data_IF_056906292869
#
_entry.id   IF_056906292869
#
_cell.length_a   1.000
_cell.length_b   1.000
_cell.length_c   1.000
_cell.angle_alpha   90.00
_cell.angle_beta   90.00
_cell.angle_gamma   90.00
#
_symmetry.space_group_name_H-M   'P 1'
#
loop_
_entity.id
_entity.type
_entity.pdbx_description
1 polymer ?
#
# COMPACT_ATOMS: atom_id res chain seq x y z
N UNK A 1 -37.19 37.87 -47.97
CA UNK A 1 -36.57 38.86 -48.63
C UNK A 1 -35.48 38.50 -48.67
N UNK A 2 -34.66 38.27 -50.12
CA UNK A 2 -33.30 38.79 -50.98
C UNK A 2 -31.84 37.84 -49.96
N UNK A 3 -31.22 36.51 -50.38
CA UNK A 3 -30.30 36.98 -51.71
C UNK A 3 -29.24 37.70 -51.49
N UNK A 4 -27.90 37.40 -51.70
CA UNK A 4 -27.10 36.53 -52.34
C UNK A 4 -25.69 36.61 -52.08
N UNK A 5 -24.55 35.39 -52.30
CA UNK A 5 -24.00 35.27 -53.30
C UNK A 5 -22.86 36.10 -53.26
N UNK A 6 -21.55 35.49 -53.16
CA UNK A 6 -20.67 35.16 -54.74
C UNK A 6 -19.12 34.27 -53.97
N UNK A 7 -19.02 33.21 -54.09
CA UNK A 7 -18.29 32.73 -55.54
C UNK A 7 -16.51 33.19 -55.14
N UNK A 8 -15.87 32.10 -55.10
CA UNK A 8 -15.56 32.05 -56.30
C UNK A 8 -13.63 32.34 -55.77
N UNK A 9 -12.27 32.04 -55.73
CA UNK A 9 -11.64 31.17 -56.94
C UNK A 9 -10.37 30.47 -56.63
N UNK A 10 -10.01 29.39 -57.22
CA UNK A 10 -9.20 28.74 -56.66
C UNK A 10 -7.66 29.41 -57.78
N UNK A 11 -6.82 28.74 -56.95
CA UNK A 11 -5.30 28.67 -57.52
C UNK A 11 -4.72 28.13 -56.97
N UNK A 12 -4.28 26.86 -57.75
CA UNK A 12 -3.21 25.73 -58.12
C UNK A 12 -2.05 26.34 -58.08
N UNK A 13 -0.86 26.04 -57.76
CA UNK A 13 0.34 26.11 -58.05
C UNK A 13 1.12 24.86 -57.80
N UNK A 14 1.35 24.37 -58.71
CA UNK A 14 2.67 22.94 -58.81
C UNK A 14 3.75 23.74 -58.94
N UNK A 15 4.38 23.56 -57.99
CA UNK A 15 6.26 23.40 -58.34
C UNK A 15 6.90 22.31 -58.28
N UNK A 16 7.28 21.20 -59.00
CA UNK A 16 7.97 19.93 -58.96
C UNK A 16 9.14 20.85 -58.63
N UNK A 17 10.33 20.13 -57.78
CA UNK A 17 11.26 20.08 -57.48
C UNK A 17 12.21 18.81 -56.85
N UNK A 18 12.53 18.54 -58.20
CA UNK A 18 13.58 17.09 -57.70
C UNK A 18 14.70 17.24 -57.29
N UNK A 19 14.89 16.74 -56.12
CA UNK A 19 16.26 16.90 -55.16
C UNK A 19 16.83 15.86 -54.84
N UNK A 20 17.85 15.20 -55.32
CA UNK A 20 18.44 14.27 -55.68
C UNK A 20 19.22 13.84 -54.03
N UNK A 21 19.21 12.51 -53.66
CA UNK A 21 19.57 12.40 -52.35
C UNK A 21 20.91 11.68 -52.22
N UNK A 22 22.14 11.98 -51.67
CA UNK A 22 22.96 11.69 -51.76
C UNK A 22 23.29 10.27 -51.07
N UNK A 23 24.51 9.21 -51.71
CA UNK A 23 24.30 7.94 -51.40
C UNK A 23 25.03 8.00 -50.11
N UNK A 24 24.82 7.11 -49.36
CA UNK A 24 25.55 7.04 -47.98
C UNK A 24 26.56 5.89 -48.12
N UNK A 25 27.75 5.92 -48.05
CA UNK A 25 28.93 5.14 -48.68
C UNK A 25 28.37 4.49 -47.00
N UNK A 26 28.66 3.15 -47.16
CA UNK A 26 28.60 2.01 -46.08
C UNK A 26 29.96 2.04 -46.06
N UNK A 27 30.60 2.00 -44.68
CA UNK A 27 31.96 1.63 -43.97
C UNK A 27 31.44 0.51 -43.61
N UNK A 28 31.62 -0.25 -43.86
CA UNK A 28 32.14 -2.05 -43.10
C UNK A 28 32.64 -1.38 -41.72
N UNK A 29 31.81 -2.26 -40.89
CA UNK A 29 32.57 -2.64 -39.43
C UNK A 29 33.48 -3.49 -39.25
N UNK A 30 34.86 -3.19 -38.66
CA UNK A 30 35.92 -4.34 -38.82
C UNK A 30 35.14 -5.41 -37.94
N UNK A 31 35.81 -6.64 -37.77
CA UNK A 31 35.41 -7.88 -37.65
C UNK A 31 35.55 -7.89 -35.55
N UNK A 32 34.72 -8.31 -34.57
CA UNK A 32 34.79 -8.11 -33.81
C UNK A 32 35.90 -9.41 -33.30
N UNK A 33 37.05 -9.45 -32.68
CA UNK A 33 38.24 -10.10 -32.17
C UNK A 33 37.28 -10.74 -30.97
N UNK A 34 37.16 -12.36 -31.11
CA UNK A 34 36.65 -13.16 -30.16
C UNK A 34 37.98 -13.62 -28.86
N UNK A 35 37.14 -12.87 -27.77
CA UNK A 35 38.45 -12.99 -26.72
C UNK A 35 37.61 -14.48 -25.83
N UNK A 36 38.86 -15.61 -26.06
CA UNK A 36 38.87 -16.53 -25.33
C UNK A 36 38.92 -16.75 -23.98
N UNK A 37 37.82 -17.11 -23.31
CA UNK A 37 38.10 -16.89 -21.37
C UNK A 37 39.79 -18.09 -21.55
N UNK A 38 39.93 -17.31 -20.22
CA UNK A 38 41.38 -18.24 -19.69
C UNK A 38 40.87 -19.11 -19.40
N UNK A 39 41.51 -20.44 -19.17
CA UNK A 39 41.20 -21.91 -18.59
C UNK A 39 41.23 -21.79 -17.38
N UNK A 40 39.90 -22.54 -16.68
CA UNK A 40 39.98 -22.54 -15.14
C UNK A 40 41.28 -23.27 -14.48
N UNK A 41 41.67 -22.57 -13.33
CA UNK A 41 42.69 -23.48 -12.92
C UNK A 41 42.05 -24.73 -12.05
N UNK A 42 42.81 -26.00 -11.57
CA UNK A 42 41.83 -26.89 -11.07
C UNK A 42 41.87 -26.11 -9.56
N UNK A 43 40.36 -27.18 -9.22
CA UNK A 43 40.04 -26.83 -7.95
C UNK A 43 40.72 -27.24 -6.93
N UNK A 44 41.61 -26.97 -5.99
CA UNK A 44 42.42 -28.08 -5.06
C UNK A 44 41.23 -28.36 -3.90
N UNK A 45 41.04 -29.71 -3.55
CA UNK A 45 40.47 -30.55 -2.66
C UNK A 45 40.52 -29.83 -1.39
N UNK A 46 39.68 -29.14 -0.62
CA UNK A 46 40.21 -28.80 0.56
C UNK A 46 39.90 -29.98 1.94
N UNK A 47 40.83 -30.55 2.25
CA UNK A 47 40.48 -31.88 3.63
C UNK A 47 39.57 -31.56 4.49
N UNK A 48 38.78 -32.17 4.88
CA UNK A 48 37.81 -32.23 6.04
C UNK A 48 38.59 -31.54 7.28
N UNK A 49 37.95 -30.71 7.94
CA UNK A 49 38.34 -30.33 8.98
C UNK A 49 38.10 -31.62 10.40
N UNK A 50 38.80 -31.83 11.47
CA UNK A 50 38.66 -32.68 11.94
C UNK A 50 37.35 -31.56 13.07
N UNK A 51 36.54 -33.28 13.39
CA UNK A 51 35.18 -32.74 14.15
C UNK A 51 35.60 -31.88 15.65
N UNK A 52 34.76 -31.35 16.41
CA UNK A 52 35.11 -30.84 17.92
C UNK A 52 35.07 -31.83 18.64
N UNK A 53 36.08 -31.57 20.04
CA UNK A 53 36.00 -33.18 20.96
C UNK A 53 34.56 -32.40 21.24
N UNK A 54 33.96 -33.20 22.15
CA UNK A 54 33.14 -33.09 23.14
C UNK A 54 33.70 -32.68 24.42
N UNK A 55 33.44 -31.36 24.95
CA UNK A 55 34.37 -30.57 26.67
C UNK A 55 33.14 -31.51 27.14
N UNK A 56 33.57 -32.11 28.16
CA UNK A 56 33.44 -32.82 29.73
C UNK A 56 32.14 -31.86 30.49
N UNK A 57 31.13 -32.08 30.91
CA UNK A 57 30.51 -31.73 31.26
C UNK A 57 30.47 -30.96 32.68
N UNK A 58 30.41 -29.77 32.73
CA UNK A 58 30.81 -29.11 33.96
C UNK A 58 29.65 -29.40 34.55
N UNK A 59 29.48 -29.63 36.15
CA UNK A 59 28.49 -29.60 36.95
C UNK A 59 27.91 -28.62 37.34
N UNK A 60 26.18 -29.12 37.55
CA UNK A 60 25.22 -27.91 37.90
C UNK A 60 25.77 -27.10 39.33
N UNK A 61 26.20 -25.64 39.14
CA UNK A 61 26.77 -24.97 40.04
C UNK A 61 24.97 -23.85 40.44
N UNK A 62 24.81 -24.39 41.88
CA UNK A 62 23.44 -24.38 42.70
C UNK A 62 22.91 -22.59 41.95
N UNK A 63 21.62 -22.49 41.31
CA UNK A 63 21.28 -21.50 41.54
C UNK A 63 21.21 -20.44 42.54
N UNK A 64 21.64 -19.30 42.56
CA UNK A 64 21.50 -17.88 43.37
C UNK A 64 20.11 -17.66 42.75
N UNK A 65 19.55 -16.96 43.68
CA UNK A 65 18.34 -16.89 44.16
C UNK A 65 18.30 -15.53 42.91
N UNK A 66 17.81 -15.43 41.43
CA UNK A 66 17.51 -14.79 40.89
C UNK A 66 16.73 -13.78 41.78
N UNK A 67 16.92 -13.07 41.79
CA UNK A 67 16.13 -10.84 42.14
C UNK A 67 14.99 -11.25 40.65
N UNK A 68 13.92 -11.34 41.35
CA UNK A 68 12.86 -10.77 40.38
C UNK A 68 13.06 -9.63 39.85
N UNK A 69 13.64 -9.22 38.90
CA UNK A 69 13.43 -7.46 38.73
C UNK A 69 12.32 -7.57 38.44
N UNK A 70 11.53 -6.72 38.92
CA UNK A 70 10.32 -6.26 39.24
C UNK A 70 10.18 -5.96 37.40
N UNK A 71 10.15 -7.48 36.63
CA UNK A 71 9.03 -6.79 35.12
C UNK A 71 7.76 -5.60 35.50
N UNK A 72 8.02 -4.65 35.27
CA UNK A 72 7.17 -3.70 34.99
C UNK A 72 5.72 -4.18 34.71
N UNK A 73 4.79 -4.30 36.10
CA UNK A 73 3.24 -5.12 35.88
C UNK A 73 2.79 -4.14 34.52
N UNK A 74 2.81 -4.73 33.64
CA UNK A 74 2.20 -4.36 32.38
C UNK A 74 0.76 -3.68 32.93
N UNK A 75 0.63 -2.65 32.59
CA UNK A 75 -0.94 -1.65 33.00
C UNK A 75 -1.87 -2.51 32.85
N UNK A 76 -2.83 -3.11 33.44
CA UNK A 76 -3.69 -3.94 33.05
C UNK A 76 -4.57 -3.20 31.97
N UNK A 77 -4.43 -4.44 30.94
CA UNK A 77 -4.66 -4.40 30.19
C UNK A 77 -6.85 -3.48 30.09
N UNK A 78 -7.05 -2.42 29.73
CA UNK A 78 -8.04 -1.56 29.79
C UNK A 78 -9.43 -2.69 29.91
N UNK A 79 -9.86 -2.77 30.42
CA UNK A 79 -10.99 -3.69 30.74
C UNK A 79 -12.17 -3.52 29.56
N UNK A 80 -11.88 -4.57 28.40
CA UNK A 80 -12.34 -5.17 27.77
C UNK A 80 -13.76 -4.28 27.56
N UNK A 81 -14.41 -3.48 26.70
CA UNK A 81 -15.85 -2.95 26.85
C UNK A 81 -16.67 -3.85 26.59
N UNK A 82 -17.54 -4.63 27.97
CA UNK A 82 -18.13 -5.59 27.43
C UNK A 82 -18.91 -5.86 26.11
N UNK A 83 -18.16 -6.27 25.11
CA UNK A 83 -19.09 -7.09 23.58
C UNK A 83 -20.00 -7.80 23.74
N UNK A 84 -20.91 -7.42 23.45
CA UNK A 84 -22.13 -8.48 23.71
C UNK A 84 -21.91 -9.71 23.72
N UNK A 85 -22.01 -10.08 25.06
CA UNK A 85 -21.42 -11.65 25.84
C UNK A 85 -22.11 -12.86 24.93
N UNK A 86 -20.44 -13.27 24.50
CA UNK A 86 -20.35 -14.71 23.54
C UNK A 86 -20.51 -13.89 22.49
N UNK A 87 -20.61 -13.42 21.50
CA UNK A 87 -20.47 -13.20 20.18
C UNK A 87 -19.04 -12.97 19.91
N UNK A 88 -17.80 -12.18 20.09
CA UNK A 88 -16.77 -12.26 20.11
C UNK A 88 -15.55 -12.78 20.78
N UNK A 89 -14.49 -13.85 20.51
CA UNK A 89 -13.80 -13.64 21.60
C UNK A 89 -12.53 -13.14 21.45
N UNK A 90 -11.91 -12.40 22.18
CA UNK A 90 -10.33 -11.53 22.35
C UNK A 90 -9.37 -13.06 22.54
N UNK A 91 -8.15 -12.61 21.45
CA UNK A 91 -7.28 -13.64 20.99
C UNK A 91 -7.94 -14.43 19.78
N UNK A 92 -9.30 -14.66 19.60
CA UNK A 92 -9.66 -15.53 18.58
C UNK A 92 -10.29 -14.20 17.17
N UNK A 93 -11.05 -13.52 17.75
CA UNK A 93 -12.23 -12.84 16.39
C UNK A 93 -11.28 -11.20 16.61
N UNK A 94 -10.81 -10.85 17.53
CA UNK A 94 -10.01 -9.59 17.70
C UNK A 94 -9.18 -9.70 18.94
N UNK A 95 -8.47 -8.55 18.75
CA UNK A 95 -6.62 -8.75 19.61
C UNK A 95 -6.72 -7.47 19.90
N UNK A 96 -6.30 -7.20 21.27
CA UNK A 96 -5.72 -5.78 21.98
C UNK A 96 -4.75 -5.52 20.85
N UNK A 97 -4.18 -4.30 20.51
CA UNK A 97 -3.38 -3.62 20.45
C UNK A 97 -2.60 -2.91 21.53
N UNK A 98 -1.13 -3.44 21.52
CA UNK A 98 -0.79 -3.15 23.40
C UNK A 98 0.78 -2.41 22.80
N UNK A 99 0.86 -1.04 23.43
CA UNK A 99 -0.11 0.15 23.52
C UNK A 99 -0.99 0.23 23.02
N UNK A 100 -2.11 0.49 23.79
CA UNK A 100 -3.01 1.67 22.68
C UNK A 100 -2.32 2.57 22.29
N UNK A 101 -2.92 3.27 21.01
CA UNK A 101 -2.27 4.09 20.77
C UNK A 101 -3.41 5.08 20.68
N UNK A 102 -2.70 6.24 20.28
CA UNK A 102 -3.94 7.35 20.41
C UNK A 102 -4.35 7.92 18.65
N UNK A 103 -5.43 8.58 19.04
CA UNK A 103 -6.66 8.51 17.53
C UNK A 103 -6.52 10.17 17.14
N UNK A 104 -6.63 10.16 15.95
CA UNK A 104 -7.26 11.94 15.40
C UNK A 104 -8.56 11.84 15.53
N UNK A 105 -9.40 11.36 16.06
CA UNK A 105 -11.18 10.96 15.49
C UNK A 105 -11.52 12.28 16.32
N UNK A 106 -11.95 13.12 16.33
CA UNK A 106 -13.12 14.42 17.06
C UNK A 106 -13.63 13.90 18.19
N UNK A 107 -13.72 14.67 18.95
CA UNK A 107 -14.42 14.50 20.30
C UNK A 107 -15.61 13.79 20.17
N UNK A 108 -15.74 12.46 20.96
CA UNK A 108 -17.38 11.66 20.42
C UNK A 108 -17.43 11.18 19.51
N UNK A 109 -16.08 10.70 18.64
CA UNK A 109 -15.91 9.98 17.61
C UNK A 109 -14.97 8.59 17.76
N UNK A 110 -15.22 7.41 17.58
CA UNK A 110 -14.58 6.60 17.41
C UNK A 110 -14.04 5.98 16.00
N UNK A 111 -12.55 6.12 15.96
CA UNK A 111 -11.67 6.24 14.76
C UNK A 111 -11.92 4.33 14.25
N UNK A 112 -11.86 4.40 12.99
CA UNK A 112 -11.33 3.09 12.65
C UNK A 112 -10.64 3.11 11.06
N UNK A 113 -9.61 2.65 11.27
CA UNK A 113 -8.84 2.86 10.39
C UNK A 113 -8.14 0.83 9.73
N UNK A 114 -9.09 1.30 8.39
CA UNK A 114 -8.52 0.26 7.73
C UNK A 114 -7.09 0.52 6.91
N UNK A 115 -6.08 -0.24 7.36
CA UNK A 115 -4.73 -0.43 6.53
C UNK A 115 -4.50 -1.56 5.81
N UNK A 116 -4.51 -1.38 4.55
CA UNK A 116 -4.42 -1.75 3.58
C UNK A 116 -3.05 -1.50 2.32
N UNK A 117 -3.60 -2.34 1.20
CA UNK A 117 -2.32 -2.18 -0.15
C UNK A 117 -3.42 -2.53 -1.47
N UNK A 118 -3.53 -1.48 -2.09
CA UNK A 118 -4.01 -1.51 -3.94
C UNK A 118 -3.66 -2.97 -4.49
N UNK A 119 -2.79 -3.18 -4.66
CA UNK A 119 -1.85 -4.23 -4.83
C UNK A 119 -2.66 -6.05 -4.31
N UNK A 120 -3.35 -5.66 -3.10
CA UNK A 120 -3.54 -6.94 -2.28
C UNK A 120 -4.35 -7.84 -2.46
N UNK A 121 -4.88 -8.58 -3.18
CA UNK A 121 -5.69 -9.36 -3.43
C UNK A 121 -6.74 -9.66 -2.42
N UNK A 122 -6.56 -9.93 -1.14
CA UNK A 122 -7.40 -9.87 -0.05
C UNK A 122 -7.93 -8.66 0.56
N UNK A 123 -7.54 -7.61 0.18
CA UNK A 123 -7.95 -6.18 0.40
C UNK A 123 -9.12 -5.83 -0.75
N UNK A 124 -8.33 -6.26 -2.16
CA UNK A 124 -9.45 -5.93 -3.23
C UNK A 124 -11.01 -6.66 -2.85
N UNK A 125 -11.11 -8.31 -2.23
CA UNK A 125 -12.04 -9.12 -2.34
C UNK A 125 -12.76 -8.51 -0.67
N UNK A 126 -12.18 -7.42 -0.10
CA UNK A 126 -12.92 -7.04 1.52
C UNK A 126 -13.53 -5.63 0.82
N UNK A 127 -13.20 -5.18 -0.05
CA UNK A 127 -13.05 -3.41 -0.20
C UNK A 127 -15.11 -3.58 -0.56
N UNK A 128 -15.86 -4.43 -1.58
CA UNK A 128 -17.17 -4.32 -1.70
C UNK A 128 -17.85 -4.68 -0.04
N UNK A 129 -17.30 -5.33 1.14
CA UNK A 129 -17.87 -5.34 1.88
C UNK A 129 -17.90 -3.65 3.11
N UNK A 130 -16.14 -3.48 2.77
CA UNK A 130 -16.33 -1.91 3.35
C UNK A 130 -16.68 -0.94 3.05
N UNK A 131 -17.06 -0.87 1.36
CA UNK A 131 -17.87 0.18 0.99
C UNK A 131 -19.81 -0.16 1.06
N UNK A 132 -20.01 -0.94 1.27
CA UNK A 132 -21.18 -1.40 2.05
C UNK A 132 -21.83 -0.71 3.19
N UNK A 133 -20.66 -1.09 4.08
CA UNK A 133 -20.65 -1.16 5.52
C UNK A 133 -20.78 0.88 5.66
N UNK A 134 -19.54 1.57 4.82
CA UNK A 134 -19.37 2.61 5.00
C UNK A 134 -20.56 3.86 4.96
N UNK A 135 -21.35 3.00 3.72
CA UNK A 135 -22.84 4.16 3.75
C UNK A 135 -24.01 3.56 4.82
N UNK A 136 -23.72 3.19 5.79
CA UNK A 136 -24.28 2.26 7.09
C UNK A 136 -23.76 2.52 7.98
N UNK A 137 -22.79 3.05 8.52
CA UNK A 137 -22.05 2.77 9.80
C UNK A 137 -22.68 3.82 10.20
N UNK A 138 -22.61 3.82 11.46
CA UNK A 138 -23.12 4.67 12.93
C UNK A 138 -22.47 6.20 12.78
N UNK A 139 -23.05 6.89 12.72
CA UNK A 139 -22.45 8.24 12.76
C UNK A 139 -21.45 8.85 13.30
N UNK A 140 -21.13 8.14 14.70
CA UNK A 140 -19.86 8.23 15.57
C UNK A 140 -18.37 7.60 14.98
N UNK A 141 -18.96 6.62 14.06
CA UNK A 141 -17.47 6.41 13.62
C UNK A 141 -17.08 7.02 12.65
N UNK A 142 -15.86 7.36 12.87
CA UNK A 142 -15.16 8.15 11.76
C UNK A 142 -13.99 7.19 11.10
N UNK A 143 -14.02 6.57 10.06
CA UNK A 143 -13.87 5.71 9.02
C UNK A 143 -12.64 6.25 8.33
N UNK A 144 -11.13 5.74 8.31
CA UNK A 144 -10.32 6.21 7.51
C UNK A 144 -9.38 5.05 7.02
N UNK A 145 -8.57 5.11 5.63
CA UNK A 145 -8.18 4.42 5.12
C UNK A 145 -6.25 4.78 5.59
N UNK A 146 -4.84 3.68 5.41
CA UNK A 146 -3.96 3.89 5.96
C UNK A 146 -3.56 2.90 4.67
N UNK A 147 -2.31 3.41 3.96
CA UNK A 147 -1.89 2.58 2.95
C UNK A 147 -0.40 2.20 3.39
N UNK A 148 -0.13 0.36 3.24
CA UNK A 148 1.23 0.57 3.63
C UNK A 148 2.07 1.25 2.82
N UNK A 149 3.55 1.06 3.02
CA UNK A 149 4.94 2.31 2.75
C UNK A 149 6.28 0.94 2.38
N UNK A 150 5.66 -0.78 2.79
CA UNK A 150 7.06 -1.00 3.50
C UNK A 150 8.02 -1.13 2.40
N UNK A 151 7.48 -1.67 0.65
CA UNK A 151 8.57 -1.66 -0.12
C UNK A 151 8.17 -0.67 -1.27
N UNK A 152 8.83 -0.40 -2.42
CA UNK A 152 8.63 0.84 -3.55
C UNK A 152 7.46 0.60 -4.14
N UNK A 153 6.83 -0.29 -4.30
CA UNK A 153 5.60 -0.57 -5.47
C UNK A 153 4.30 -0.28 -4.05
N UNK A 154 4.40 -0.83 -2.66
CA UNK A 154 3.65 0.30 -1.98
C UNK A 154 3.23 1.39 -1.61
N UNK A 155 4.94 2.05 -1.42
CA UNK A 155 5.43 3.42 -1.42
C UNK A 155 4.50 3.79 -2.53
N UNK A 156 4.48 3.50 -3.94
CA UNK A 156 4.15 4.25 -5.44
C UNK A 156 2.91 3.89 -5.16
N UNK A 157 1.71 3.22 -5.17
CA UNK A 157 0.04 2.98 -4.32
C UNK A 157 0.01 4.01 -3.33
N UNK A 158 0.69 4.00 -2.18
CA UNK A 158 0.40 5.04 -1.00
C UNK A 158 -0.02 6.42 -1.66
N UNK A 159 1.32 6.74 -2.21
CA UNK A 159 1.51 7.92 -3.13
C UNK A 159 0.19 8.63 -4.06
N UNK A 160 0.06 7.27 -5.11
CA UNK A 160 -1.31 7.08 -5.78
C UNK A 160 -2.60 7.74 -4.67
N UNK A 161 -3.04 6.84 -3.38
CA UNK A 161 -4.01 7.08 -2.33
C UNK A 161 -3.90 8.53 -1.83
N UNK A 162 -2.61 8.85 -2.12
CA UNK A 162 -2.13 10.32 -0.98
C UNK A 162 -2.93 11.66 -2.17
N UNK A 163 -2.56 11.16 -3.34
CA UNK A 163 -2.18 11.98 -4.46
C UNK A 163 -4.34 12.22 -4.89
N UNK A 164 -4.57 10.83 -4.92
CA UNK A 164 -6.38 11.12 -4.98
C UNK A 164 -6.69 11.67 -3.72
N UNK A 165 -6.36 11.57 -2.68
CA UNK A 165 -7.11 12.16 -1.32
C UNK A 165 -6.82 13.83 -1.66
N UNK A 166 -5.84 13.83 -1.67
CA UNK A 166 -5.37 15.75 -2.02
C UNK A 166 -6.06 16.63 -2.90
N UNK A 167 -6.64 15.60 -3.90
CA UNK A 167 -7.46 16.23 -4.99
C UNK A 167 -8.79 16.14 -4.56
N UNK A 168 -9.58 15.00 -3.07
CA UNK A 168 -10.86 15.12 -3.41
C UNK A 168 -11.60 13.93 -3.70
N UNK A 169 -10.43 13.05 -4.52
CA UNK A 169 -10.82 12.18 -5.48
C UNK A 169 -10.59 10.63 -5.35
N UNK A 170 -9.99 10.19 -4.07
CA UNK A 170 -9.77 9.44 -3.44
C UNK A 170 -11.20 8.37 -2.99
N UNK A 171 -12.13 9.26 -2.41
CA UNK A 171 -13.62 7.75 -2.08
C UNK A 171 -14.12 7.32 -3.40
N UNK A 172 -14.36 8.57 -4.61
CA UNK A 172 -15.34 8.05 -5.39
C UNK A 172 -14.00 7.40 -6.63
N UNK A 173 -12.96 7.12 -6.44
CA UNK A 173 -11.76 6.64 -7.47
C UNK A 173 -11.59 5.11 -6.46
N UNK A 174 -11.07 4.83 -4.94
CA UNK A 174 -11.08 3.66 -4.40
C UNK A 174 -10.87 2.35 -5.09
N UNK A 175 -12.43 2.03 -5.40
CA UNK A 175 -12.42 0.65 -5.98
C UNK A 175 -12.07 0.67 -7.25
N UNK A 176 -12.05 1.80 -8.12
CA UNK A 176 -11.90 1.93 -9.63
C UNK A 176 -10.11 1.46 -9.47
N UNK A 177 -9.36 2.24 -8.92
CA UNK A 177 -7.76 2.06 -8.90
C UNK A 177 -7.61 -0.03 -8.35
N UNK A 178 -8.67 -0.06 -7.67
CA UNK A 178 -8.67 -1.64 -7.03
C UNK A 178 -8.94 -2.55 -8.52
N UNK A 179 -10.17 -1.93 -9.04
CA UNK A 179 -10.31 -2.94 -10.29
C UNK A 179 -9.47 -2.64 -11.47
N UNK A 180 -8.46 -1.42 -11.50
CA UNK A 180 -7.75 -1.15 -12.63
C UNK A 180 -6.51 -2.39 -11.80
N UNK A 181 -5.94 -2.31 -11.20
CA UNK A 181 -5.23 -3.75 -10.48
C UNK A 181 -5.07 -5.19 -10.55
N UNK A 182 -6.77 -5.21 -9.94
CA UNK A 182 -6.81 -6.72 -9.83
C UNK A 182 -7.42 -7.65 -11.11
N UNK A 183 -8.73 -6.36 -11.87
CA UNK A 183 -9.09 -7.20 -13.28
C UNK A 183 -8.50 -6.86 -14.61
N UNK A 184 -8.17 -5.29 -14.70
CA UNK A 184 -7.45 -5.35 -16.00
C UNK A 184 -5.57 -5.35 -15.37
N UNK A 185 -5.24 -5.69 -14.54
CA UNK A 185 -4.08 -6.08 -14.64
C UNK A 185 -2.60 -5.30 -14.69
N UNK A 186 -3.67 -3.79 -14.11
CA UNK A 186 -2.57 -2.93 -14.56
C UNK A 186 -2.26 -2.07 -12.96
N UNK A 187 -0.81 -2.62 -12.65
CA UNK A 187 -0.65 -2.27 -11.70
C UNK A 187 0.09 -1.00 -10.95
N UNK A 188 0.01 -0.37 -12.50
CA UNK A 188 0.34 1.37 -12.19
C UNK A 188 1.61 1.14 -11.70
N UNK A 189 2.64 0.42 -11.82
CA UNK A 189 4.24 0.64 -11.02
C UNK A 189 4.81 -0.40 -12.13
N UNK A 190 6.41 0.48 -12.10
CA UNK A 190 7.31 0.24 -12.95
C UNK A 190 8.51 -0.46 -11.85
N UNK A 191 8.49 -1.52 -11.96
CA UNK A 191 9.96 -1.33 -10.98
C UNK A 191 11.32 -0.49 -11.22
N UNK A 192 11.91 0.30 -10.72
CA UNK A 192 13.33 1.24 -10.81
C UNK A 192 13.21 2.42 -11.83
N UNK A 193 11.51 2.59 -11.85
CA UNK A 193 11.50 3.44 -12.95
C UNK A 193 10.04 4.49 -12.94
N UNK A 194 10.14 5.59 -12.07
CA UNK A 194 9.52 6.59 -11.16
C UNK A 194 8.72 7.35 -12.40
N UNK A 195 9.34 7.24 -13.36
CA UNK A 195 8.66 8.38 -14.39
C UNK A 195 8.05 7.51 -15.11
N UNK A 196 7.85 6.44 -15.75
CA UNK A 196 6.75 5.22 -16.14
C UNK A 196 5.58 5.02 -15.00
N UNK A 197 6.24 4.94 -13.80
CA UNK A 197 5.28 4.47 -12.64
C UNK A 197 4.07 5.80 -12.96
N UNK A 198 5.00 7.00 -12.58
CA UNK A 198 3.66 8.54 -12.67
C UNK A 198 2.94 8.13 -14.00
N UNK A 199 3.83 7.96 -14.93
CA UNK A 199 2.74 8.23 -16.94
C UNK A 199 1.80 7.11 -16.62
N UNK A 200 1.88 6.00 -16.06
CA UNK A 200 0.56 5.16 -15.85
C UNK A 200 0.06 5.44 -14.82
N UNK A 201 -0.02 6.28 -13.93
CA UNK A 201 -1.04 6.75 -12.40
C UNK A 201 -1.52 7.40 -12.87
N UNK A 202 -1.05 8.40 -13.81
CA UNK A 202 -1.55 9.70 -14.78
C UNK A 202 -2.12 9.87 -16.33
N UNK A 203 -1.75 8.68 -16.74
CA UNK A 203 -3.17 7.78 -17.53
C UNK A 203 -4.55 7.37 -16.90
N UNK A 204 -4.16 6.54 -15.92
CA UNK A 204 -5.69 6.27 -15.06
C UNK A 204 -6.37 7.71 -14.27
N UNK A 205 -5.96 8.47 -13.85
CA UNK A 205 -6.12 9.70 -13.63
C UNK A 205 -6.58 10.53 -14.83
N UNK A 206 -6.05 10.19 -15.55
CA UNK A 206 -6.55 11.34 -17.14
C UNK A 206 -8.23 10.66 -17.25
N UNK A 207 -7.78 9.28 -17.58
CA UNK A 207 -9.70 8.56 -17.84
C UNK A 207 -10.60 8.37 -17.16
N UNK A 208 -10.22 8.70 -15.46
CA UNK A 208 -11.45 9.54 -14.45
C UNK A 208 -11.36 11.21 -14.44
N UNK A 209 -11.19 11.55 -15.43
CA UNK A 209 -11.25 13.05 -15.80
C UNK A 209 -10.47 14.32 -14.60
N UNK A 210 -8.92 13.56 -14.45
CA UNK A 210 -8.18 14.64 -13.75
C UNK A 210 -7.10 15.08 -14.52
N UNK A 211 -7.05 16.26 -14.84
CA UNK A 211 -5.68 16.98 -15.59
C UNK A 211 -4.49 15.99 -15.24
N UNK A 212 -3.62 16.01 -15.85
CA UNK A 212 -2.25 15.99 -15.89
C UNK A 212 -1.30 16.99 -15.10
N UNK A 213 -1.60 17.98 -15.00
CA UNK A 213 -1.35 19.02 -14.31
C UNK A 213 -1.64 19.11 -12.94
N UNK A 214 -3.14 19.16 -12.31
CA UNK A 214 -3.24 18.23 -11.20
C UNK A 214 -3.05 17.46 -10.55
N UNK A 215 -3.16 16.28 -11.50
CA UNK A 215 -2.38 15.14 -10.61
C UNK A 215 -0.63 15.11 -10.63
N UNK A 216 0.16 15.77 -11.15
CA UNK A 216 0.93 15.70 -11.27
C UNK A 216 1.79 16.69 -10.10
N UNK A 217 0.78 18.12 -9.79
CA UNK A 217 1.01 19.17 -8.64
C UNK A 217 0.62 18.52 -7.68
N UNK A 218 -0.62 18.03 -7.21
CA UNK A 218 -0.84 16.99 -6.04
C UNK A 218 0.29 15.80 -5.56
N UNK A 219 0.63 14.68 -6.78
CA UNK A 219 1.46 14.10 -6.68
C UNK A 219 2.74 14.43 -5.66
N UNK A 220 3.43 15.58 -6.44
CA UNK A 220 4.65 16.25 -5.82
C UNK A 220 4.36 17.46 -4.75
N UNK A 221 3.32 17.48 -4.34
CA UNK A 221 2.99 18.27 -2.84
C UNK A 221 3.66 17.92 -1.76
N UNK A 222 3.92 18.90 -0.99
CA UNK A 222 4.21 18.32 0.59
C UNK A 222 3.59 17.90 1.57
N UNK A 223 2.02 18.26 0.72
CA UNK A 223 0.55 17.12 1.75
C UNK A 223 0.93 16.01 1.53
N UNK A 224 0.85 15.31 0.29
CA UNK A 224 1.10 14.03 -0.11
C UNK A 224 2.38 13.38 0.74
N UNK A 225 3.53 14.41 0.96
CA UNK A 225 4.74 14.13 1.29
C UNK A 225 4.58 13.64 2.57
N UNK A 226 3.73 14.64 3.69
CA UNK A 226 3.54 14.73 4.82
C UNK A 226 2.35 13.74 5.24
N UNK A 227 1.77 13.44 4.12
CA UNK A 227 0.39 12.00 4.74
C UNK A 227 0.97 10.70 4.62
N UNK A 228 2.16 10.42 3.82
CA UNK A 228 2.96 9.22 3.34
C UNK A 228 3.96 9.00 4.68
N UNK A 229 4.47 10.22 5.49
CA UNK A 229 5.43 9.86 6.24
C UNK A 229 4.56 9.42 7.48
N UNK A 230 3.09 10.17 7.84
CA UNK A 230 2.06 9.98 8.92
C UNK A 230 1.71 8.15 8.66
N UNK A 231 1.05 7.74 7.34
CA UNK A 231 0.91 6.69 7.32
C UNK A 231 2.04 5.57 7.42
N UNK A 232 3.50 6.11 7.65
CA UNK A 232 4.65 4.73 7.88
C UNK A 232 4.64 4.88 9.35
N UNK A 233 4.59 5.84 10.23
CA UNK A 233 4.66 6.17 11.06
C UNK A 233 2.85 5.22 12.37
N UNK A 234 2.33 5.59 11.06
CA UNK A 234 1.07 4.21 12.03
C UNK A 234 1.19 3.27 11.79
N UNK A 235 1.25 2.54 10.24
CA UNK A 235 2.02 1.53 9.83
C UNK A 235 2.45 0.86 11.00
N UNK A 236 4.10 1.54 11.52
CA UNK A 236 5.01 1.03 12.59
C UNK A 236 4.13 1.08 13.54
N UNK A 237 3.25 2.00 14.04
CA UNK A 237 2.76 1.93 15.77
C UNK A 237 1.90 1.07 16.03
N UNK A 238 1.10 0.61 14.85
CA UNK A 238 -0.05 0.01 14.96
C UNK A 238 0.57 -1.42 14.51
N UNK A 239 2.08 -1.69 14.75
CA UNK A 239 2.86 -3.24 14.33
C UNK A 239 2.02 -4.02 13.10
N UNK A 240 1.71 -3.51 12.12
CA UNK A 240 1.25 -3.98 10.77
C UNK A 240 1.87 -4.83 9.82
N UNK A 241 1.78 -6.32 10.33
CA UNK A 241 2.88 -7.18 9.43
C UNK A 241 1.87 -7.92 8.37
N UNK A 242 0.37 -7.69 8.36
CA UNK A 242 -0.53 -7.54 7.05
C UNK A 242 -1.62 -7.29 6.75
N UNK A 243 -1.70 -7.18 5.39
CA UNK A 243 -3.09 -6.64 5.17
C UNK A 243 -4.14 -7.56 4.53
N UNK A 244 -5.15 -7.09 4.37
CA UNK A 244 -6.19 -5.89 5.58
C UNK A 244 -5.74 -5.94 6.78
N UNK A 245 -6.25 -5.10 7.40
CA UNK A 245 -6.19 -4.80 9.01
C UNK A 245 -7.18 -4.45 9.13
N UNK A 246 -8.18 -4.12 9.99
CA UNK A 246 -8.69 -3.45 10.61
C UNK A 246 -8.08 -2.78 12.53
N UNK A 247 -8.20 -1.42 12.56
CA UNK A 247 -7.61 -1.17 13.99
C UNK A 247 -9.05 -0.40 14.64
N UNK A 248 -9.53 -0.53 15.43
CA UNK A 248 -10.65 0.20 16.44
C UNK A 248 -10.11 0.84 17.55
N UNK A 249 -10.59 2.84 17.46
CA UNK A 249 -9.43 3.06 18.31
C UNK A 249 -8.80 3.23 18.99
N UNK A 250 -7.66 2.86 18.43
CA UNK A 250 -6.23 2.77 18.67
C UNK A 250 -6.02 1.77 19.40
N UNK A 251 -7.21 0.67 19.92
CA UNK A 251 -6.75 -0.44 20.91
C UNK A 251 -7.53 -1.74 20.72
N UNK A 252 -7.90 -1.98 19.40
CA UNK A 252 -8.37 -3.30 18.87
C UNK A 252 -7.85 -3.32 17.56
N UNK A 253 -7.11 -4.79 16.98
CA UNK A 253 -7.32 -5.23 15.83
C UNK A 253 -8.34 -6.20 15.28
N UNK A 254 -9.07 -6.53 14.42
CA UNK A 254 -9.08 -7.50 13.78
C UNK A 254 -8.76 -7.42 12.30
N UNK A 255 -8.80 -8.71 11.91
CA UNK A 255 -8.61 -9.03 9.82
C UNK A 255 -9.67 -10.23 9.58
N UNK A 256 -9.35 -10.63 8.50
CA UNK A 256 -10.75 -11.85 7.72
C UNK A 256 -10.34 -12.93 8.53
N UNK A 257 -9.43 -13.40 8.59
CA UNK A 257 -8.94 -14.60 8.97
C UNK A 257 -9.16 -14.52 10.58
N UNK A 258 -8.64 -13.39 11.43
CA UNK A 258 -9.77 -13.32 12.82
C UNK A 258 -11.07 -13.47 12.54
N UNK A 259 -11.89 -12.82 11.91
CA UNK A 259 -13.15 -12.95 11.75
C UNK A 259 -13.86 -14.03 11.12
N UNK A 260 -13.17 -14.70 10.72
CA UNK A 260 -13.27 -15.61 9.94
C UNK A 260 -14.40 -15.44 8.44
N UNK A 261 -15.04 -14.37 8.35
CA UNK A 261 -15.29 -14.07 6.78
C UNK A 261 -15.39 -12.49 6.74
N UNK A 262 -15.25 -11.93 5.64
CA UNK A 262 -15.18 -10.23 5.31
C UNK A 262 -16.78 -9.96 6.34
N UNK A 263 -18.04 -10.52 6.29
CA UNK A 263 -19.14 -9.84 6.64
C UNK A 263 -18.57 -9.88 8.40
N UNK A 264 -18.17 -10.79 9.01
CA UNK A 264 -18.26 -10.39 10.42
C UNK A 264 -16.93 -9.45 10.65
N UNK A 265 -15.98 -9.61 9.80
CA UNK A 265 -15.13 -8.12 9.90
C UNK A 265 -15.63 -6.83 10.13
N UNK A 266 -17.05 -6.80 9.56
CA UNK A 266 -17.75 -5.41 9.81
C UNK A 266 -18.87 -5.68 11.09
N UNK A 267 -19.15 -6.57 11.24
CA UNK A 267 -19.89 -6.93 12.71
C UNK A 267 -19.40 -6.68 13.53
N UNK A 268 -17.65 -6.99 13.94
CA UNK A 268 -16.51 -6.87 14.78
C UNK A 268 -16.43 -5.39 15.11
N UNK A 269 -16.07 -4.73 14.00
CA UNK A 269 -15.88 -3.29 13.99
C UNK A 269 -16.72 -2.40 14.72
N UNK A 270 -18.06 -2.55 14.02
CA UNK A 270 -19.43 -2.10 15.05
C UNK A 270 -19.44 -2.56 16.56
N UNK A 271 -19.39 -3.83 16.78
CA UNK A 271 -19.26 -4.03 17.97
C UNK A 271 -18.30 -3.22 19.25
N UNK A 272 -17.68 -4.00 18.70
CA UNK A 272 -16.32 -2.63 19.40
C UNK A 272 -15.90 -1.14 19.14
N UNK A 273 -16.82 -0.78 18.11
CA UNK A 273 -16.70 0.69 18.19
C UNK A 273 -18.21 1.32 19.33
N UNK A 274 -18.77 0.00 18.92
CA UNK A 274 -19.97 0.55 19.73
C UNK A 274 -19.32 0.11 21.55
N UNK A 275 -18.80 -0.07 21.61
CA UNK A 275 -18.02 -0.79 22.86
C UNK A 275 -17.38 0.66 23.39
N UNK A 276 -16.46 1.55 22.38
CA UNK A 276 -15.96 2.39 22.86
C UNK A 276 -16.44 3.80 22.79
N UNK A 277 -17.90 3.61 22.48
CA UNK A 277 -18.31 4.91 22.43
C UNK A 277 -19.33 4.90 23.45
N UNK A 278 -19.47 3.97 24.19
CA UNK A 278 -20.29 3.73 25.53
C UNK A 278 -18.95 4.24 26.68
N UNK A 279 -17.92 4.40 26.51
CA UNK A 279 -16.68 5.48 27.33
C UNK A 279 -16.04 6.39 27.03
#
# INVERSE_FOLDING_TARGET
MKLLTTLASVVALLLAGCSKAPEAASVAAPPAAAVTPPPAAPAEAAAPAPAPTPAPAAKPAASAPVEESKLERAAPLPAAGQLPAGKWVAGVNYRPLVPAQPTDAAPGKVEVVEVFWYGCPHCYALDPFIESWRKTKAPYIDFKRVPVTWQAVHQSHAKLFYTLEALGKEEALHSAVFAEMHDKKNYMFMQGDEKETLNAQVTFAKAHGISESDFSNAYNSFTVQTDMAKADDLVHRYHVDGVPLLVINGKYVTDVNMAGSPANVMNIVNDLAASEKSH
#
